data_IF_000464470968
#
_entry.id   IF_000464470968
#
_cell.length_a   1.000
_cell.length_b   1.000
_cell.length_c   1.000
_cell.angle_alpha   90.00
_cell.angle_beta   90.00
_cell.angle_gamma   90.00
#
_symmetry.space_group_name_H-M   'P 1'
#
loop_
_entity.id
_entity.type
_entity.pdbx_description
1 polymer ?
#
# COMPACT_ATOMS: atom_id res chain seq x y z
N UNK A 1 59.66 23.66 1.75
CA UNK A 1 59.09 22.53 0.59
C UNK A 1 58.95 21.65 1.98
N UNK A 2 57.76 21.57 2.03
CA UNK A 2 57.17 20.33 3.30
C UNK A 2 56.41 19.96 2.36
N UNK A 3 56.64 18.26 2.40
CA UNK A 3 55.53 17.42 1.56
C UNK A 3 54.68 17.04 3.17
N UNK A 4 53.48 17.54 3.02
CA UNK A 4 52.06 17.26 3.65
C UNK A 4 51.65 15.97 3.57
N UNK A 5 51.96 14.72 4.37
CA UNK A 5 51.78 13.21 4.51
C UNK A 5 50.19 13.04 4.33
N UNK A 6 49.71 12.80 3.81
CA UNK A 6 48.25 12.35 3.74
C UNK A 6 48.41 11.21 4.02
N UNK A 7 47.63 10.95 5.28
CA UNK A 7 47.41 9.57 6.14
C UNK A 7 46.13 8.62 5.48
N UNK A 8 46.97 7.71 4.30
CA UNK A 8 46.09 6.89 3.98
C UNK A 8 45.09 6.28 4.75
N UNK A 9 43.92 6.36 5.24
CA UNK A 9 42.79 5.18 5.94
C UNK A 9 43.01 4.35 5.58
N UNK A 10 43.41 3.41 6.60
CA UNK A 10 43.78 1.67 6.89
C UNK A 10 42.16 1.80 7.51
N UNK A 11 41.28 1.38 5.88
CA UNK A 11 40.27 0.85 5.59
C UNK A 11 40.62 -0.55 6.60
N UNK A 12 40.30 -0.48 7.65
CA UNK A 12 40.40 -1.98 8.39
C UNK A 12 39.01 -2.89 8.38
N UNK A 13 39.47 -4.47 8.90
CA UNK A 13 38.66 -4.97 8.56
C UNK A 13 38.19 -6.11 7.40
N UNK A 14 38.92 -6.87 6.58
CA UNK A 14 38.42 -7.97 6.11
C UNK A 14 37.01 -8.50 7.02
N UNK A 15 35.86 -7.82 6.89
CA UNK A 15 34.85 -8.45 7.79
C UNK A 15 34.37 -9.57 6.28
N UNK A 16 34.39 -11.12 6.50
CA UNK A 16 33.51 -11.42 5.35
C UNK A 16 32.49 -10.82 4.74
N UNK A 17 32.33 -10.49 3.45
CA UNK A 17 30.55 -10.29 3.09
C UNK A 17 29.71 -11.54 3.07
N UNK A 18 28.51 -11.05 3.70
CA UNK A 18 27.58 -11.59 4.64
C UNK A 18 26.72 -12.55 4.19
N UNK A 19 27.17 -13.53 3.79
CA UNK A 19 26.69 -14.73 3.40
C UNK A 19 24.93 -14.59 2.82
N UNK A 20 25.25 -14.81 1.38
CA UNK A 20 22.76 -14.81 1.58
C UNK A 20 22.54 -15.26 2.17
N UNK A 21 21.54 -14.80 2.79
CA UNK A 21 20.32 -15.55 3.22
C UNK A 21 18.99 -15.32 2.54
N UNK A 22 18.12 -16.30 1.93
CA UNK A 22 17.17 -16.33 1.30
C UNK A 22 15.85 -15.89 2.78
N UNK A 23 15.61 -14.55 2.00
CA UNK A 23 14.26 -14.02 2.77
C UNK A 23 13.13 -14.32 2.39
N UNK A 24 11.72 -14.05 2.59
CA UNK A 24 10.43 -13.89 1.91
C UNK A 24 10.48 -12.51 1.19
N UNK A 25 9.49 -12.40 0.31
CA UNK A 25 9.18 -10.83 0.31
C UNK A 25 9.10 -10.06 1.62
N UNK A 26 9.70 -8.66 1.46
CA UNK A 26 8.59 -7.83 2.59
C UNK A 26 7.28 -8.03 2.84
N UNK A 27 6.24 -8.17 1.53
CA UNK A 27 4.76 -7.58 1.81
C UNK A 27 4.03 -9.25 2.04
N UNK A 28 4.65 -9.65 2.10
CA UNK A 28 4.20 -11.58 2.19
C UNK A 28 4.11 -11.61 3.57
N UNK A 29 2.73 -12.09 4.61
CA UNK A 29 2.77 -12.01 5.64
C UNK A 29 2.92 -13.40 6.19
N UNK A 30 3.43 -13.36 7.81
CA UNK A 30 3.64 -14.92 7.55
C UNK A 30 2.04 -15.55 7.62
N UNK A 31 2.20 -16.14 7.55
CA UNK A 31 0.83 -17.85 7.34
C UNK A 31 0.31 -17.81 8.90
N UNK A 32 1.26 -17.60 10.08
CA UNK A 32 0.46 -17.53 11.20
C UNK A 32 1.18 -16.77 12.54
N UNK A 33 0.74 -16.12 13.58
CA UNK A 33 0.83 -14.98 14.15
C UNK A 33 2.02 -15.54 15.31
N UNK A 34 1.52 -17.02 15.80
CA UNK A 34 2.28 -17.49 16.92
C UNK A 34 3.35 -18.11 16.70
N UNK A 35 2.74 -19.93 15.67
CA UNK A 35 3.68 -20.98 15.05
C UNK A 35 4.41 -20.44 14.28
N UNK A 36 6.02 -20.67 14.49
CA UNK A 36 6.64 -20.67 13.09
C UNK A 36 5.96 -21.61 12.18
N UNK A 37 4.96 -21.40 11.15
CA UNK A 37 4.73 -22.56 10.23
C UNK A 37 5.22 -21.56 8.57
N UNK A 38 6.54 -20.60 9.01
CA UNK A 38 6.90 -20.11 7.54
C UNK A 38 5.78 -19.01 6.80
N UNK A 39 6.00 -19.31 5.63
CA UNK A 39 5.36 -18.31 4.91
C UNK A 39 4.81 -18.67 3.67
N UNK A 40 3.44 -18.00 3.09
CA UNK A 40 2.88 -19.15 1.94
C UNK A 40 3.67 -18.84 0.75
N UNK A 41 3.74 -19.78 -0.23
CA UNK A 41 4.46 -19.83 -1.23
C UNK A 41 6.15 -19.57 -0.95
N UNK A 42 6.96 -19.54 -0.13
CA UNK A 42 8.41 -19.47 0.76
C UNK A 42 8.52 -20.56 1.07
N UNK A 43 9.54 -21.65 0.56
CA UNK A 43 10.12 -22.65 1.10
C UNK A 43 11.71 -22.74 0.97
N UNK A 44 12.19 -21.91 1.79
CA UNK A 44 13.68 -22.09 1.49
C UNK A 44 14.33 -23.68 1.42
N UNK A 45 15.55 -23.75 0.91
CA UNK A 45 16.23 -25.13 1.19
C UNK A 45 16.53 -24.83 2.22
N UNK A 46 16.24 -26.19 3.26
CA UNK A 46 16.83 -26.47 4.61
C UNK A 46 17.85 -27.51 4.78
N UNK A 47 18.98 -26.09 5.76
CA UNK A 47 20.05 -27.29 5.78
C UNK A 47 20.43 -28.57 6.69
N UNK A 48 20.44 -29.85 6.60
CA UNK A 48 20.69 -31.25 6.66
C UNK A 48 19.35 -31.88 5.97
N UNK A 49 18.28 -31.60 5.63
CA UNK A 49 16.98 -32.35 5.07
C UNK A 49 18.08 -32.98 4.16
N UNK A 50 19.03 -32.81 3.20
CA UNK A 50 19.89 -33.24 2.31
C UNK A 50 20.78 -34.82 2.58
N UNK A 51 21.36 -34.30 3.83
CA UNK A 51 22.65 -34.72 4.10
C UNK A 51 21.98 -36.26 5.08
N UNK A 52 21.17 -36.39 5.01
CA UNK A 52 20.40 -38.12 4.82
C UNK A 52 20.71 -38.86 4.20
N UNK A 53 21.68 -38.97 3.75
CA UNK A 53 21.95 -40.12 2.55
C UNK A 53 21.90 -41.69 3.18
N UNK A 54 20.49 -42.22 2.60
CA UNK A 54 21.01 -43.60 3.12
C UNK A 54 21.08 -44.23 1.71
N UNK A 55 21.53 -45.56 2.13
CA UNK A 55 22.37 -46.70 0.67
C UNK A 55 21.43 -46.34 -0.21
N UNK A 56 20.21 -46.59 -0.01
CA UNK A 56 19.00 -46.73 -0.88
C UNK A 56 18.96 -45.57 -1.92
N UNK A 57 18.92 -44.22 -1.06
CA UNK A 57 19.29 -43.11 -1.80
C UNK A 57 20.59 -42.67 -3.06
N UNK A 58 20.99 -43.42 -2.49
CA UNK A 58 22.51 -43.51 -3.04
C UNK A 58 22.71 -44.19 -4.25
N UNK A 59 22.24 -46.05 -3.76
CA UNK A 59 22.26 -46.59 -4.99
C UNK A 59 21.58 -46.75 -6.39
N UNK A 60 19.80 -45.91 -5.68
CA UNK A 60 18.54 -45.90 -6.60
C UNK A 60 18.17 -44.43 -7.19
N UNK A 61 18.84 -43.66 -6.23
CA UNK A 61 18.95 -41.72 -6.64
C UNK A 61 17.49 -41.93 -5.45
N UNK A 62 17.37 -40.14 -5.27
CA UNK A 62 16.10 -39.73 -4.50
C UNK A 62 14.99 -39.23 -5.33
N UNK A 63 13.95 -39.47 -5.02
CA UNK A 63 12.55 -39.34 -5.67
C UNK A 63 11.83 -38.54 -4.47
N UNK A 64 11.67 -37.56 -4.57
CA UNK A 64 9.97 -37.13 -3.84
C UNK A 64 8.92 -38.12 -4.05
N UNK A 65 8.54 -39.00 -2.60
CA UNK A 65 6.96 -39.44 -2.67
C UNK A 65 5.95 -38.40 -3.25
N UNK A 66 4.98 -38.83 -3.91
CA UNK A 66 3.98 -38.01 -4.01
C UNK A 66 3.22 -37.96 -2.42
N UNK A 67 2.43 -36.98 -2.84
CA UNK A 67 2.26 -36.73 -1.25
C UNK A 67 0.57 -37.20 -1.07
N UNK A 68 -0.24 -37.47 -2.22
CA UNK A 68 -1.64 -37.79 -2.70
C UNK A 68 -1.09 -38.81 -3.44
N UNK A 69 -1.82 -40.03 -3.14
CA UNK A 69 -1.47 -41.62 -3.88
C UNK A 69 -2.35 -41.02 -5.30
N UNK A 70 -3.45 -39.85 -5.65
CA UNK A 70 -4.27 -40.18 -6.95
C UNK A 70 -3.75 -38.60 -7.45
N UNK A 71 -2.40 -38.43 -7.55
CA UNK A 71 -2.51 -36.95 -7.97
C UNK A 71 -2.93 -36.78 -9.92
N UNK A 72 -2.74 -37.56 -10.08
CA UNK A 72 -3.43 -37.73 -11.75
C UNK A 72 -4.78 -37.65 -11.73
N UNK A 73 -5.85 -38.17 -10.52
CA UNK A 73 -6.94 -38.55 -11.29
C UNK A 73 -7.65 -37.30 -11.25
N UNK A 74 -8.62 -37.03 -12.04
CA UNK A 74 -9.37 -35.84 -12.12
C UNK A 74 -10.59 -36.01 -10.65
N UNK A 75 -10.96 -34.62 -10.72
CA UNK A 75 -11.99 -34.40 -9.19
C UNK A 75 -12.92 -35.08 -9.75
N UNK A 76 -13.74 -34.74 -10.99
CA UNK A 76 -14.74 -35.51 -11.81
C UNK A 76 -14.97 -37.28 -11.86
N UNK A 77 -13.88 -38.21 -11.70
CA UNK A 77 -13.26 -39.44 -11.47
C UNK A 77 -13.38 -39.98 -9.98
N UNK A 78 -12.63 -39.03 -9.46
CA UNK A 78 -13.20 -39.12 -7.77
C UNK A 78 -14.77 -39.38 -6.83
N UNK A 79 -15.69 -39.45 -8.19
CA UNK A 79 -16.71 -39.01 -8.30
C UNK A 79 -17.52 -40.14 -8.15
N UNK A 80 -16.87 -41.10 -8.43
CA UNK A 80 -17.67 -42.89 -8.51
C UNK A 80 -16.82 -43.78 -8.00
N UNK A 81 -17.29 -44.08 -6.18
CA UNK A 81 -18.10 -44.82 -6.83
C UNK A 81 -18.72 -45.79 -5.38
N UNK A 82 -18.77 -44.34 -4.43
CA UNK A 82 -19.56 -44.93 -3.23
C UNK A 82 -20.41 -43.43 -2.18
N UNK A 83 -20.72 -42.57 -2.74
CA UNK A 83 -21.21 -41.18 -1.68
C UNK A 83 -22.52 -40.72 -2.50
N UNK A 84 -23.44 -41.63 -2.51
CA UNK A 84 -24.71 -41.42 -3.27
C UNK A 84 -25.43 -40.34 -1.60
N UNK A 85 -24.31 -40.24 -1.14
CA UNK A 85 -24.99 -38.49 0.48
C UNK A 85 -24.32 -37.38 0.30
N UNK A 86 -23.23 -37.33 -0.38
CA UNK A 86 -22.07 -36.78 -0.58
C UNK A 86 -21.34 -35.72 -1.71
N UNK A 87 -22.34 -36.08 -3.15
CA UNK A 87 -21.68 -35.95 -4.22
C UNK A 87 -22.37 -35.34 -4.87
N UNK A 88 -22.93 -33.75 -4.64
CA UNK A 88 -22.67 -33.02 -5.64
C UNK A 88 -22.24 -31.64 -5.06
N UNK A 89 -20.62 -31.39 -5.29
CA UNK A 89 -20.25 -30.42 -5.04
C UNK A 89 -20.53 -28.85 -5.04
N UNK A 90 -21.66 -28.72 -5.88
CA UNK A 90 -22.07 -27.59 -6.17
C UNK A 90 -23.73 -27.97 -6.48
N UNK A 91 -24.07 -28.91 -5.32
CA UNK A 91 -25.96 -28.78 -5.27
C UNK A 91 -26.18 -27.37 -4.54
N UNK A 92 -27.00 -26.65 -4.36
CA UNK A 92 -27.48 -25.56 -4.37
C UNK A 92 -27.58 -25.56 -2.45
N UNK A 93 -27.50 -25.95 -1.86
CA UNK A 93 -27.29 -26.70 -0.49
C UNK A 93 -25.82 -26.28 -0.18
N UNK A 94 -24.78 -27.38 -0.98
CA UNK A 94 -23.14 -27.03 -0.68
C UNK A 94 -22.91 -25.48 -0.78
N UNK A 95 -23.24 -24.31 -1.87
CA UNK A 95 -23.26 -23.13 -2.09
C UNK A 95 -23.84 -22.09 -1.22
N UNK A 96 -24.93 -22.73 -0.80
CA UNK A 96 -25.38 -21.74 0.81
C UNK A 96 -24.47 -22.53 2.29
N UNK A 97 -23.92 -23.11 2.17
CA UNK A 97 -22.85 -23.88 3.76
C UNK A 97 -21.46 -23.15 3.32
N UNK A 98 -21.01 -22.78 1.77
CA UNK A 98 -19.88 -22.38 1.59
C UNK A 98 -19.99 -20.41 1.91
N UNK A 99 -21.24 -20.26 1.66
CA UNK A 99 -21.76 -18.82 1.51
C UNK A 99 -21.57 -18.35 2.91
N UNK A 100 -22.28 -19.54 4.06
CA UNK A 100 -22.25 -19.51 5.44
C UNK A 100 -20.92 -19.51 6.26
N UNK A 101 -20.08 -20.26 5.80
CA UNK A 101 -18.69 -20.08 6.13
C UNK A 101 -17.94 -18.82 5.87
N UNK A 102 -18.07 -18.52 4.58
CA UNK A 102 -17.44 -17.31 3.90
C UNK A 102 -17.86 -16.38 4.42
N UNK A 103 -18.82 -16.14 4.68
CA UNK A 103 -19.72 -15.10 5.41
C UNK A 103 -19.11 -14.55 7.41
N UNK A 104 -18.87 -15.74 7.65
CA UNK A 104 -18.00 -16.16 9.37
C UNK A 104 -16.61 -15.71 9.00
N UNK A 105 -16.35 -16.19 8.01
CA UNK A 105 -14.20 -15.84 7.80
C UNK A 105 -14.74 -14.09 7.69
N UNK A 106 -15.43 -14.19 6.95
CA UNK A 106 -15.63 -12.50 6.35
C UNK A 106 -15.72 -11.44 8.21
N UNK A 107 -16.66 -11.61 8.94
CA UNK A 107 -17.54 -11.43 10.17
C UNK A 107 -15.98 -10.88 11.04
N UNK A 108 -15.09 -12.23 11.37
CA UNK A 108 -13.97 -12.35 11.74
C UNK A 108 -13.03 -11.55 11.39
N UNK A 109 -12.47 -11.41 10.36
CA UNK A 109 -11.83 -11.02 9.67
C UNK A 109 -11.85 -9.46 9.83
N UNK A 110 -13.23 -8.94 9.30
CA UNK A 110 -13.63 -6.92 9.24
C UNK A 110 -13.32 -6.59 10.52
N UNK A 111 -13.19 -6.45 12.13
CA UNK A 111 -12.72 -6.29 12.99
C UNK A 111 -10.69 -6.13 12.95
N UNK A 112 -10.26 -7.13 12.13
CA UNK A 112 -8.70 -7.14 12.26
C UNK A 112 -8.15 -6.83 10.94
N UNK A 113 -9.19 -6.25 9.90
CA UNK A 113 -9.04 -5.36 8.62
C UNK A 113 -7.77 -3.77 9.02
N UNK A 114 -7.16 -3.87 8.29
CA UNK A 114 -6.56 -2.65 8.57
C UNK A 114 -7.56 -1.56 8.24
N UNK A 115 -7.49 -0.43 9.45
CA UNK A 115 -8.21 0.50 9.09
C UNK A 115 -7.91 1.76 7.85
N UNK A 116 -8.23 2.13 6.82
CA UNK A 116 -7.90 2.85 6.13
C UNK A 116 -8.01 4.02 7.08
N UNK A 117 -7.07 5.02 6.78
CA UNK A 117 -6.91 6.34 7.52
C UNK A 117 -8.13 7.55 7.28
N UNK A 118 -8.67 7.90 8.07
CA UNK A 118 -9.65 9.43 7.32
C UNK A 118 -9.07 10.11 6.36
N UNK A 119 -9.95 10.21 5.89
CA UNK A 119 -9.17 11.57 4.92
C UNK A 119 -8.87 12.87 5.43
N UNK A 120 -7.43 12.59 5.45
CA UNK A 120 -6.39 13.97 5.90
C UNK A 120 -6.72 15.44 4.81
N UNK A 121 -7.18 14.70 3.78
CA UNK A 121 -7.60 16.64 2.93
C UNK A 121 -8.85 17.34 3.52
N UNK A 122 -7.83 18.34 3.86
CA UNK A 122 -8.68 19.78 4.68
C UNK A 122 -8.85 20.48 3.25
N UNK A 123 -9.88 21.01 3.23
CA UNK A 123 -10.51 22.63 2.29
C UNK A 123 -9.48 23.26 2.48
N UNK A 124 -9.00 24.25 2.08
CA UNK A 124 -7.97 25.39 1.83
C UNK A 124 -9.00 26.37 3.18
N UNK A 125 -8.60 27.11 4.10
CA UNK A 125 -9.27 28.21 4.78
C UNK A 125 -9.16 29.27 4.13
N UNK A 126 -10.22 29.96 3.94
CA UNK A 126 -10.21 31.25 2.86
C UNK A 126 -9.86 32.37 4.14
N UNK A 127 -8.60 33.03 3.97
CA UNK A 127 -8.52 34.33 5.01
C UNK A 127 -8.13 35.86 4.13
N UNK A 128 -8.30 36.55 5.15
CA UNK A 128 -8.20 38.03 4.49
C UNK A 128 -6.84 38.57 5.00
N UNK A 129 -6.37 38.64 3.69
CA UNK A 129 -4.80 39.04 3.70
C UNK A 129 -4.75 40.43 3.40
N UNK A 130 -3.54 41.16 4.47
CA UNK A 130 -3.61 42.57 3.60
C UNK A 130 -2.98 42.68 2.76
N UNK A 131 -2.91 43.80 1.83
CA UNK A 131 -2.61 43.83 0.63
C UNK A 131 -0.69 43.67 0.19
N UNK A 132 -0.10 43.90 1.34
CA UNK A 132 1.28 43.33 1.26
C UNK A 132 1.64 41.81 0.93
N UNK A 133 0.73 41.28 1.72
CA UNK A 133 0.86 39.39 2.05
C UNK A 133 -0.09 38.96 0.60
N UNK A 134 -0.91 39.87 0.53
CA UNK A 134 -1.59 39.36 -0.57
C UNK A 134 -0.92 39.46 -1.91
N UNK A 135 0.26 41.01 -2.19
CA UNK A 135 0.93 40.50 -3.12
C UNK A 135 1.97 39.44 -3.31
N UNK A 136 2.82 39.14 -2.11
CA UNK A 136 3.78 38.11 -1.62
C UNK A 136 3.74 36.98 -2.27
N UNK A 137 2.02 36.48 -1.62
CA UNK A 137 1.27 35.15 -1.81
C UNK A 137 1.07 34.65 -3.46
N UNK A 138 0.52 35.87 -4.39
CA UNK A 138 0.81 35.96 -5.19
C UNK A 138 2.06 35.80 -6.26
N UNK A 139 3.31 36.40 -5.67
CA UNK A 139 4.05 36.52 -6.36
C UNK A 139 4.68 34.80 -5.64
N UNK A 140 4.33 33.65 -4.64
CA UNK A 140 5.09 32.86 -4.24
C UNK A 140 4.11 31.72 -5.05
N UNK A 141 2.59 32.09 -5.33
CA UNK A 141 1.85 31.09 -6.25
C UNK A 141 2.41 31.28 -7.70
N UNK A 142 3.13 32.31 -8.47
CA UNK A 142 3.81 32.37 -9.60
C UNK A 142 5.05 31.84 -9.72
N UNK A 143 5.58 31.15 -8.45
CA UNK A 143 7.11 30.30 -8.40
C UNK A 143 6.96 29.19 -8.31
N UNK A 144 7.50 28.24 -8.93
CA UNK A 144 7.34 26.87 -9.08
C UNK A 144 8.43 26.12 -7.98
N UNK A 145 9.04 26.80 -6.97
CA UNK A 145 9.47 26.13 -6.12
C UNK A 145 8.79 26.05 -4.94
N UNK A 146 7.46 26.80 -4.51
CA UNK A 146 6.38 27.11 -3.90
C UNK A 146 5.21 25.88 -4.09
N UNK A 147 5.43 24.90 -3.13
CA UNK A 147 4.48 23.85 -3.56
C UNK A 147 2.81 24.73 -2.55
N UNK A 148 2.23 23.71 -3.95
CA UNK A 148 0.29 24.26 -3.19
C UNK A 148 -0.21 23.13 -2.39
N UNK A 149 0.89 22.95 -1.65
CA UNK A 149 -0.52 22.68 -0.14
C UNK A 149 0.24 23.76 0.73
N UNK A 150 0.81 24.41 0.67
CA UNK A 150 1.39 25.30 1.90
C UNK A 150 0.91 26.78 1.74
N UNK A 151 0.22 27.19 0.27
CA UNK A 151 -0.26 28.08 -0.48
C UNK A 151 -1.94 27.97 -0.07
N UNK A 152 -2.14 26.30 0.21
CA UNK A 152 -3.53 26.12 0.13
C UNK A 152 -3.81 25.89 1.76
N UNK A 153 -2.85 26.53 2.95
CA UNK A 153 -3.46 26.35 3.76
C UNK A 153 -3.88 28.16 4.23
N UNK A 154 -3.94 29.00 3.78
CA UNK A 154 -4.36 30.66 3.57
C UNK A 154 -4.85 31.13 1.97
N UNK A 155 -5.86 30.65 1.80
CA UNK A 155 -5.89 31.18 0.33
C UNK A 155 -6.84 32.78 0.48
N UNK A 156 -6.22 33.78 -0.02
CA UNK A 156 -6.69 35.11 0.04
C UNK A 156 -8.05 35.24 -0.65
N UNK A 157 -9.08 36.20 0.63
CA UNK A 157 -10.01 36.67 -0.75
C UNK A 157 -9.78 37.53 -1.54
N UNK A 158 -9.93 37.57 -2.83
CA UNK A 158 -9.10 37.83 -4.14
C UNK A 158 -10.44 38.47 -4.72
N UNK A 159 -10.15 39.27 -5.51
CA UNK A 159 -11.16 40.22 -6.65
C UNK A 159 -12.17 38.83 -7.26
N UNK A 160 -13.42 39.30 -7.90
CA UNK A 160 -14.13 38.55 -8.96
C UNK A 160 -13.45 38.97 -9.96
N UNK A 161 -13.52 37.65 -10.85
CA UNK A 161 -14.04 37.65 -12.42
C UNK A 161 -12.85 38.31 -13.26
N UNK A 162 -13.11 39.14 -13.63
CA UNK A 162 -11.62 40.25 -15.01
C UNK A 162 -10.40 40.49 -14.08
N UNK A 163 -10.90 40.93 -12.96
CA UNK A 163 -9.76 41.48 -12.44
C UNK A 163 -8.84 40.72 -11.73
N UNK A 164 -9.41 39.58 -11.35
CA UNK A 164 -8.80 38.06 -10.95
C UNK A 164 -7.15 37.59 -12.25
N UNK A 165 -8.23 37.22 -13.26
CA UNK A 165 -7.65 36.94 -14.37
C UNK A 165 -6.03 38.11 -14.62
N UNK A 166 -6.72 39.57 -15.08
CA UNK A 166 -5.63 40.47 -14.81
C UNK A 166 -4.54 40.26 -13.85
N UNK A 167 -5.17 39.77 -12.19
CA UNK A 167 -4.52 39.64 -11.72
C UNK A 167 -3.29 38.75 -11.92
N UNK A 168 -3.41 37.28 -11.99
CA UNK A 168 -3.06 36.05 -12.30
C UNK A 168 -1.90 36.08 -13.82
N UNK A 169 -2.32 37.05 -14.60
CA UNK A 169 -1.84 37.48 -15.61
C UNK A 169 -0.47 38.52 -15.59
N UNK A 170 -0.64 39.46 -14.69
CA UNK A 170 -0.13 40.15 -14.02
C UNK A 170 1.55 40.27 -13.29
N UNK A 171 1.27 39.28 -12.39
CA UNK A 171 1.83 38.13 -11.53
C UNK A 171 2.58 36.74 -12.33
N UNK A 172 2.22 36.94 -13.66
CA UNK A 172 3.14 35.76 -14.46
C UNK A 172 2.71 34.53 -13.91
N UNK A 173 1.71 34.07 -13.56
CA UNK A 173 1.23 32.69 -12.90
C UNK A 173 1.00 31.51 -13.85
N UNK A 174 2.05 30.59 -13.51
CA UNK A 174 1.75 29.51 -14.53
C UNK A 174 0.83 28.58 -14.80
N UNK A 175 0.09 28.73 -16.01
CA UNK A 175 -1.38 28.33 -16.20
C UNK A 175 -2.13 27.04 -15.06
N UNK A 176 -1.24 25.92 -15.21
CA UNK A 176 -1.82 24.83 -13.55
C UNK A 176 -1.89 25.31 -12.49
N UNK A 177 -1.18 26.42 -11.99
CA UNK A 177 -1.06 26.76 -10.78
C UNK A 177 -2.25 28.03 -11.28
N UNK A 178 -3.16 28.44 -12.05
CA UNK A 178 -3.68 29.40 -12.02
C UNK A 178 -4.99 28.88 -12.21
N UNK A 179 -5.06 27.59 -12.60
CA UNK A 179 -6.52 26.77 -13.11
C UNK A 179 -6.75 26.10 -11.56
N UNK A 180 -5.50 25.34 -10.83
CA UNK A 180 -5.21 25.04 -8.95
C UNK A 180 -6.21 26.23 -8.44
N UNK A 181 -6.02 27.87 -8.82
CA UNK A 181 -6.28 28.40 -8.02
C UNK A 181 -7.90 29.05 -8.33
N UNK A 182 -8.23 28.53 -9.82
CA UNK A 182 -9.91 28.98 -9.79
C UNK A 182 -10.15 27.90 -9.40
N UNK A 183 -9.95 26.50 -9.52
CA UNK A 183 -11.01 25.96 -9.09
C UNK A 183 -10.99 25.46 -7.39
N UNK A 184 -9.95 26.19 -6.37
CA UNK A 184 -10.20 26.33 -5.48
C UNK A 184 -10.99 27.50 -4.75
N UNK A 185 -11.10 28.31 -5.47
CA UNK A 185 -11.52 29.90 -5.42
C UNK A 185 -13.64 29.42 -5.76
N UNK A 186 -13.35 28.30 -6.60
CA UNK A 186 -14.97 28.51 -7.26
C UNK A 186 -15.76 27.77 -6.74
N UNK A 187 -15.09 26.73 -5.43
CA UNK A 187 -16.05 26.03 -4.76
C UNK A 187 -16.95 26.90 -3.84
N UNK A 188 -18.27 26.24 -3.73
CA UNK A 188 -18.93 27.17 -2.60
C UNK A 188 -18.46 26.87 -1.14
N UNK A 189 -18.51 27.81 -0.26
CA UNK A 189 -18.07 27.50 1.09
C UNK A 189 -19.21 26.28 1.56
N UNK A 190 -18.79 25.14 2.44
CA UNK A 190 -19.58 24.64 3.24
C UNK A 190 -20.78 25.15 3.49
N UNK A 191 -21.88 24.94 3.06
CA UNK A 191 -23.25 25.13 4.24
C UNK A 191 -22.71 24.74 5.85
N UNK A 192 -22.35 25.82 6.52
CA UNK A 192 -22.94 25.35 8.14
C UNK A 192 -24.91 24.85 7.84
N UNK A 193 -24.73 23.63 8.13
CA UNK A 193 -25.72 23.03 8.65
C UNK A 193 -26.56 23.97 9.21
N UNK A 194 -27.56 24.64 8.99
CA UNK A 194 -28.46 24.85 10.52
C UNK A 194 -29.00 23.91 10.98
N UNK A 195 -28.40 23.59 12.37
CA UNK A 195 -29.28 22.77 13.46
C UNK A 195 -30.70 23.68 13.12
N UNK A 196 -31.88 22.93 13.17
CA UNK A 196 -33.23 23.51 13.61
C UNK A 196 -33.03 23.07 15.12
N UNK A 197 -33.27 24.95 15.72
CA UNK A 197 -33.83 25.39 17.25
C UNK A 197 -34.63 23.74 17.41
N UNK A 198 -34.13 23.09 18.52
CA UNK A 198 -35.23 22.32 19.09
C UNK A 198 -36.44 23.27 20.03
N UNK A 199 -37.33 22.98 19.98
CA UNK A 199 -38.69 23.51 20.72
C UNK A 199 -39.37 22.14 20.88
#
# INVERSE_FOLDING_TARGET
MTKSNAKRDKDGQNDPLPIYECHPPAWVPSTHRVADVGYPGFDPPHPGQEDVLSAAKINDGFSQAPYVQSEHSGAVEARFPQESKRGQLFDGDSISVLETIMHEVFSRRAPHAPVVPASTFKIPSRVTLNDTRRQSWFADLANPDVPLHKLGKSVPHGAKGHDLLDLLQSNNVAIPRAVWFLRVFGRPPKQTELQPDAV
#
